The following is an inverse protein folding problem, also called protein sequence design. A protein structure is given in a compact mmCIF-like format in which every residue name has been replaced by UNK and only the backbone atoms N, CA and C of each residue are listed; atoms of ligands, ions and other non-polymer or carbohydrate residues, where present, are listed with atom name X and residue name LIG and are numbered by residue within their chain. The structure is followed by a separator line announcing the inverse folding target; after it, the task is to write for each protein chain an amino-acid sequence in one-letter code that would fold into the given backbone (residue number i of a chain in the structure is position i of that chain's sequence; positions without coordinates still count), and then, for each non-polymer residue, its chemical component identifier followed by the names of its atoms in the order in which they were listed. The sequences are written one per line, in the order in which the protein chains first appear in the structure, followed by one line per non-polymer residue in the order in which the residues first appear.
data_IF_066428028978
#
_entry.id   IF_066428028978
#
_cell.length_a   1.000
_cell.length_b   1.000
_cell.length_c   1.000
_cell.angle_alpha   90.00
_cell.angle_beta   90.00
_cell.angle_gamma   90.00
#
_symmetry.space_group_name_H-M   'P 1'
#
loop_
_entity.id
_entity.type
_entity.pdbx_description
1 polymer ?
#
# COMPACT_ATOMS: atom_id res chain seq x y z
N UNK A 1 -25.65 48.69 1.78
CA UNK A 1 -25.66 47.60 2.69
C UNK A 1 -25.24 46.34 2.28
N UNK A 2 -23.91 45.73 1.69
CA UNK A 2 -23.08 44.77 0.97
C UNK A 2 -23.11 43.50 2.12
N UNK A 3 -23.76 42.61 2.11
CA UNK A 3 -23.72 40.75 2.92
C UNK A 3 -22.39 40.87 2.57
N UNK A 4 -21.68 40.46 3.82
CA UNK A 4 -20.92 40.13 4.25
C UNK A 4 -20.79 38.38 4.06
N UNK A 5 -19.73 38.13 3.03
CA UNK A 5 -19.77 36.82 2.77
C UNK A 5 -19.04 36.13 3.78
N UNK A 6 -20.00 34.89 4.22
CA UNK A 6 -19.72 33.95 4.89
C UNK A 6 -18.42 33.25 4.48
N UNK A 7 -16.89 33.39 5.32
CA UNK A 7 -16.50 32.70 5.27
C UNK A 7 -16.24 31.28 5.60
N UNK A 8 -16.27 30.49 4.61
CA UNK A 8 -16.60 28.67 4.78
C UNK A 8 -15.29 28.41 5.30
N UNK A 9 -15.43 27.52 6.37
CA UNK A 9 -14.10 26.71 7.57
C UNK A 9 -13.88 25.59 6.44
N UNK A 10 -14.59 25.46 5.79
CA UNK A 10 -14.23 24.29 4.92
C UNK A 10 -12.87 23.67 4.49
N UNK A 11 -12.34 24.95 4.00
CA UNK A 11 -10.81 24.95 3.11
C UNK A 11 -10.02 24.96 3.95
N UNK A 12 -9.71 25.00 5.25
CA UNK A 12 -8.47 24.84 6.12
C UNK A 12 -8.19 23.38 5.99
N UNK A 13 -7.44 22.70 5.10
CA UNK A 13 -6.49 21.98 5.30
C UNK A 13 -5.75 22.10 6.68
N UNK A 14 -6.73 21.25 7.97
CA UNK A 14 -5.67 21.76 9.03
C UNK A 14 -4.09 20.81 9.17
N UNK A 15 -3.30 21.58 9.30
CA UNK A 15 -2.00 21.18 9.37
C UNK A 15 -2.13 19.69 10.21
N UNK A 16 -1.45 18.17 10.16
CA UNK A 16 -1.62 17.18 10.76
C UNK A 16 -1.23 17.72 12.45
N UNK A 17 -1.18 17.18 13.26
CA UNK A 17 -0.66 17.51 14.61
C UNK A 17 0.69 17.51 14.29
N UNK A 18 1.44 18.18 14.94
CA UNK A 18 2.99 17.82 14.86
C UNK A 18 3.33 17.11 16.18
N UNK A 19 3.68 15.66 16.33
CA UNK A 19 4.11 15.11 17.40
C UNK A 19 5.38 15.20 18.20
N UNK A 20 5.63 15.36 18.97
CA UNK A 20 6.95 15.37 19.50
C UNK A 20 7.25 14.47 20.78
N UNK A 21 8.81 13.63 20.76
CA UNK A 21 8.36 12.03 21.44
C UNK A 21 9.65 12.30 22.31
N UNK A 22 9.98 11.83 23.68
CA UNK A 22 11.23 12.04 23.86
C UNK A 22 11.98 10.89 23.57
N UNK A 23 12.09 9.78 22.63
CA UNK A 23 12.45 8.82 21.77
C UNK A 23 12.45 8.39 20.37
N UNK A 24 13.33 8.47 19.70
CA UNK A 24 13.05 8.19 18.51
C UNK A 24 11.96 7.05 18.34
N UNK A 25 10.93 7.28 17.29
CA UNK A 25 9.78 5.96 16.97
C UNK A 25 10.39 5.88 15.27
N UNK A 26 10.19 4.45 14.59
CA UNK A 26 10.06 4.31 13.27
C UNK A 26 8.35 4.38 13.36
N UNK A 27 8.66 4.87 11.93
CA UNK A 27 6.91 4.88 11.24
C UNK A 27 6.47 2.94 10.91
N UNK A 28 5.36 3.74 10.78
CA UNK A 28 4.67 2.33 10.69
C UNK A 28 3.93 2.39 9.38
N UNK A 29 4.12 1.55 8.62
CA UNK A 29 3.68 1.26 7.35
C UNK A 29 2.93 0.09 6.60
N UNK A 30 1.68 -0.30 6.06
CA UNK A 30 0.75 -1.39 5.78
C UNK A 30 1.15 -1.48 4.23
N UNK A 31 1.46 -2.56 3.37
CA UNK A 31 2.01 -3.17 1.94
C UNK A 31 0.50 -3.98 1.82
N UNK A 32 0.28 -4.09 0.49
CA UNK A 32 -0.77 -5.41 0.17
C UNK A 32 -0.02 -6.10 -0.76
N UNK A 33 0.09 -7.21 -0.72
CA UNK A 33 -0.28 -8.55 -1.73
C UNK A 33 -1.14 -8.98 -2.00
N UNK A 34 -1.76 -8.38 -3.13
CA UNK A 34 -3.02 -8.75 -3.68
C UNK A 34 -2.27 -9.94 -4.76
N UNK A 35 -3.28 -11.48 -5.01
CA UNK A 35 -3.29 -11.69 -5.78
C UNK A 35 -3.87 -11.77 -6.65
N UNK A 36 -4.12 -11.53 -8.06
CA UNK A 36 -5.26 -11.94 -8.97
C UNK A 36 -5.24 -13.25 -9.78
N UNK A 37 -6.21 -13.90 -9.79
CA UNK A 37 -6.17 -15.17 -10.22
C UNK A 37 -6.75 -14.74 -12.08
N UNK A 38 -6.52 -15.18 -13.32
CA UNK A 38 -6.65 -15.33 -13.94
C UNK A 38 -7.73 -16.20 -14.69
N UNK A 39 -8.43 -16.23 -15.64
CA UNK A 39 -9.30 -17.44 -15.68
C UNK A 39 -9.08 -18.35 -16.58
N UNK A 40 -7.71 -18.04 -16.52
CA UNK A 40 -6.84 -19.34 -17.37
C UNK A 40 -6.29 -20.36 -16.35
N UNK A 41 -5.95 -19.92 -15.12
CA UNK A 41 -5.66 -20.15 -13.50
C UNK A 41 -4.13 -19.26 -13.55
N UNK A 42 -3.98 -17.95 -14.78
CA UNK A 42 -2.69 -17.51 -14.48
C UNK A 42 -2.42 -16.51 -12.98
N UNK A 43 -1.56 -16.37 -12.57
CA UNK A 43 -1.69 -15.53 -11.04
C UNK A 43 -0.64 -14.43 -11.45
N UNK A 44 -1.27 -13.26 -11.25
CA UNK A 44 -0.78 -11.60 -11.30
C UNK A 44 -0.71 -11.18 -9.79
N UNK A 45 0.21 -10.17 -9.58
CA UNK A 45 0.44 -9.56 -8.28
C UNK A 45 -0.01 -7.90 -9.20
N UNK A 46 -0.78 -7.56 -8.16
CA UNK A 46 -1.06 -5.60 -8.13
C UNK A 46 -0.07 -4.74 -7.80
N UNK A 47 0.33 -3.94 -8.50
CA UNK A 47 1.42 -3.40 -8.35
C UNK A 47 0.68 -1.77 -8.72
N UNK A 48 1.48 -0.77 -8.03
CA UNK A 48 1.29 0.67 -8.41
C UNK A 48 2.86 1.21 -8.45
N UNK A 49 2.56 2.39 -9.55
CA UNK A 49 3.92 2.98 -10.55
C UNK A 49 3.72 4.36 -8.89
N UNK A 50 5.36 4.42 -8.67
CA UNK A 50 5.70 5.80 -7.91
C UNK A 50 5.99 6.72 -8.81
N UNK A 51 4.63 7.83 -8.30
CA UNK A 51 4.90 9.11 -8.98
C UNK A 51 5.83 10.16 -8.59
N UNK A 52 6.33 9.64 -7.30
CA UNK A 52 7.50 10.29 -6.45
C UNK A 52 8.76 9.96 -6.15
N UNK A 53 10.26 10.83 -5.94
CA UNK A 53 11.31 9.70 -4.91
C UNK A 53 10.45 10.02 -3.78
N UNK A 54 11.04 8.95 -3.23
CA UNK A 54 12.27 7.85 -3.47
C UNK A 54 11.60 6.84 -4.39
N UNK A 55 12.14 6.64 -5.36
CA UNK A 55 12.22 5.23 -6.27
C UNK A 55 10.64 5.64 -7.53
N UNK A 56 11.13 7.03 -7.78
CA UNK A 56 10.04 7.69 -8.78
C UNK A 56 10.35 6.71 -10.01
N UNK A 57 8.86 6.57 -10.77
CA UNK A 57 8.59 5.53 -12.10
C UNK A 57 9.01 4.14 -11.52
N UNK A 58 9.38 3.56 -10.52
CA UNK A 58 9.49 1.89 -9.77
C UNK A 58 8.20 1.95 -9.54
N UNK A 59 8.14 0.11 -9.79
CA UNK A 59 6.75 -0.10 -9.12
C UNK A 59 6.38 -1.24 -7.42
N UNK A 60 6.12 -0.96 -6.99
CA UNK A 60 5.53 -1.04 -5.51
C UNK A 60 4.82 -1.88 -5.34
N UNK A 61 4.44 -2.77 -3.92
CA UNK A 61 3.19 -3.06 -3.24
C UNK A 61 2.15 -2.06 -3.18
N UNK A 62 0.86 -1.71 -3.36
CA UNK A 62 0.16 -0.39 -2.84
C UNK A 62 0.31 -0.61 -1.69
N UNK A 63 0.60 0.53 -0.79
CA UNK A 63 0.70 0.70 0.57
C UNK A 63 1.24 1.75 1.37
N UNK A 64 0.91 2.71 2.53
CA UNK A 64 1.33 4.03 2.87
C UNK A 64 1.48 3.87 3.93
N UNK A 65 1.61 4.90 4.83
CA UNK A 65 2.06 5.12 6.44
C UNK A 65 0.35 4.79 7.12
N UNK A 66 0.22 4.54 7.94
CA UNK A 66 -0.63 4.11 9.11
C UNK A 66 -1.06 5.85 9.77
N UNK A 67 -2.11 5.36 9.56
CA UNK A 67 -3.03 6.86 10.40
C UNK A 67 -3.26 6.93 12.17
N UNK A 68 -3.46 7.61 12.58
CA UNK A 68 -3.15 7.66 14.33
C UNK A 68 -4.33 6.79 14.81
N UNK A 69 -5.40 6.82 13.93
CA UNK A 69 -7.03 6.13 14.37
C UNK A 69 -7.22 4.88 13.49
N UNK A 70 -6.66 4.41 13.14
CA UNK A 70 -6.31 3.20 11.91
C UNK A 70 -5.62 1.82 12.38
N UNK A 71 -6.14 0.76 12.38
CA UNK A 71 -5.35 -0.40 12.49
C UNK A 71 -4.30 -0.40 10.88
N UNK A 72 -3.26 -1.20 11.35
CA UNK A 72 -2.48 -1.94 10.25
C UNK A 72 -3.22 -2.17 9.18
N UNK A 73 -4.22 -3.62 9.33
CA UNK A 73 -5.37 -3.74 8.25
C UNK A 73 -5.95 -2.54 7.52
N UNK A 74 -6.78 -1.60 8.32
CA UNK A 74 -7.22 -0.95 7.79
C UNK A 74 -6.78 0.04 6.58
N UNK A 75 -5.36 0.61 7.51
CA UNK A 75 -4.35 0.95 6.42
C UNK A 75 -3.93 0.52 5.12
N UNK A 76 -3.62 -0.84 5.27
CA UNK A 76 -3.68 -1.64 3.68
C UNK A 76 -4.76 -1.19 2.88
N UNK A 77 -5.87 -1.61 3.54
CA UNK A 77 -7.47 -1.57 2.79
C UNK A 77 -7.45 -0.13 1.91
N UNK A 78 -7.32 1.10 3.09
CA UNK A 78 -7.27 2.37 2.86
C UNK A 78 -6.64 2.61 1.61
N UNK A 79 -5.04 2.30 1.81
CA UNK A 79 -4.03 2.12 0.61
C UNK A 79 -4.60 1.34 -0.71
N UNK A 80 -4.86 0.58 -0.55
CA UNK A 80 -4.95 0.08 -1.60
C UNK A 80 -6.20 0.89 -2.30
N UNK A 81 -7.52 1.20 -1.80
CA UNK A 81 -8.22 1.74 -2.49
C UNK A 81 -8.13 2.83 -2.86
N UNK A 82 -7.35 4.07 -2.30
CA UNK A 82 -7.13 5.37 -2.99
C UNK A 82 -5.87 5.03 -3.70
N UNK A 83 -4.81 4.26 -3.99
CA UNK A 83 -4.55 4.22 -4.89
C UNK A 83 -4.65 3.20 -6.34
N UNK A 84 -5.37 2.37 -6.18
CA UNK A 84 -5.43 1.86 -7.38
C UNK A 84 -7.44 1.12 -7.49
N UNK A 85 -7.93 1.91 -6.57
CA UNK A 85 -9.83 1.49 -7.14
C UNK A 85 -10.32 0.84 -6.73
N UNK A 86 -9.38 -0.92 -6.53
CA UNK A 86 -9.92 -2.28 -5.42
C UNK A 86 -10.09 -1.85 -4.31
N UNK A 87 -11.29 -2.10 -4.02
CA UNK A 87 -11.89 -3.22 -2.74
C UNK A 87 -12.18 -4.00 -2.55
N UNK A 88 -11.48 -4.88 -1.28
CA UNK A 88 -11.77 -6.60 -1.30
C UNK A 88 -12.37 -6.65 0.05
N UNK A 89 -13.45 -6.82 -0.03
CA UNK A 89 -14.17 -7.55 0.62
C UNK A 89 -13.95 -8.90 1.62
N UNK A 90 -13.13 -9.46 0.91
CA UNK A 90 -12.65 -10.98 1.39
C UNK A 90 -11.95 -11.25 2.23
N UNK A 91 -11.58 -12.34 2.48
CA UNK A 91 -10.25 -12.67 3.16
C UNK A 91 -9.26 -11.91 3.58
N UNK A 92 -8.24 -11.37 4.29
CA UNK A 92 -7.21 -10.99 4.72
C UNK A 92 -6.06 -11.56 5.35
N UNK A 93 -5.29 -11.89 5.61
CA UNK A 93 -3.96 -12.88 5.54
C UNK A 93 -2.71 -11.82 6.55
N UNK A 94 -2.95 -11.13 7.66
CA UNK A 94 -1.09 -11.18 7.70
C UNK A 94 0.20 -11.56 7.22
N UNK A 95 0.94 -11.34 6.71
CA UNK A 95 1.88 -12.04 6.08
C UNK A 95 3.43 -11.77 6.82
N UNK A 96 3.35 -11.08 8.06
CA UNK A 96 4.55 -10.41 8.76
C UNK A 96 4.75 -9.74 8.41
N UNK A 97 5.98 -8.93 9.34
CA UNK A 97 6.50 -7.58 8.80
C UNK A 97 7.91 -7.91 8.60
N UNK A 98 8.33 -6.19 7.81
CA UNK A 98 9.48 -6.31 7.46
C UNK A 98 10.63 -5.43 8.30
N UNK A 99 11.00 -5.40 8.70
CA UNK A 99 11.87 -4.10 9.54
C UNK A 99 13.55 -4.09 9.30
N UNK A 100 14.03 -4.91 8.32
CA UNK A 100 15.08 -4.14 7.86
C UNK A 100 15.62 -2.74 7.87
N UNK A 101 16.86 -2.43 8.76
CA UNK A 101 16.92 -0.94 8.97
C UNK A 101 17.08 -0.36 8.05
N UNK A 102 17.75 -0.12 6.85
CA UNK A 102 18.22 0.19 5.69
C UNK A 102 16.81 0.18 4.89
N UNK A 103 16.08 -0.84 5.26
CA UNK A 103 14.92 -0.41 3.93
C UNK A 103 13.86 0.26 2.90
N UNK A 104 14.16 1.58 3.89
CA UNK A 104 13.75 3.02 3.51
C UNK A 104 14.46 4.14 3.46
N UNK A 105 15.38 4.47 2.62
CA UNK A 105 15.90 5.91 2.47
C UNK A 105 15.43 6.58 3.24
N UNK A 106 13.95 7.34 3.81
CA UNK A 106 13.60 8.79 4.35
C UNK A 106 13.78 8.38 5.32
N UNK A 107 13.79 7.33 5.99
CA UNK A 107 13.85 6.95 7.61
C UNK A 107 13.87 5.37 8.13
N UNK A 108 13.64 5.47 9.35
CA UNK A 108 13.25 4.06 10.26
C UNK A 108 11.98 3.43 9.79
N UNK A 109 11.75 2.35 9.43
CA UNK A 109 10.23 2.46 8.83
C UNK A 109 9.76 0.77 9.05
N UNK A 110 9.34 0.24 9.45
CA UNK A 110 8.69 -1.03 9.69
C UNK A 110 7.29 -1.29 8.72
N UNK A 111 7.06 -2.13 7.83
CA UNK A 111 5.99 -2.61 7.32
C UNK A 111 5.45 -3.58 7.43
N UNK A 112 3.92 -4.12 7.88
CA UNK A 112 3.38 -5.20 8.18
C UNK A 112 2.83 -5.38 6.75
N UNK A 113 2.77 -6.69 6.09
CA UNK A 113 2.09 -6.81 4.77
C UNK A 113 0.90 -7.79 5.14
N UNK A 114 -0.04 -7.11 4.27
CA UNK A 114 -1.34 -8.15 4.07
C UNK A 114 -1.61 -8.69 2.96
N UNK A 115 -2.15 -9.80 2.97
CA UNK A 115 -2.35 -10.53 1.38
C UNK A 115 -4.15 -11.02 1.31
N UNK A 116 -4.11 -11.29 0.00
CA UNK A 116 -5.50 -11.56 -0.29
C UNK A 116 -5.23 -12.02 -1.88
N UNK A 117 -6.65 -12.71 -2.31
CA UNK A 117 -6.87 -13.37 -3.49
C UNK A 117 -7.96 -13.48 -4.08
N UNK A 118 -7.78 -12.61 -5.04
CA UNK A 118 -9.06 -12.35 -5.99
C UNK A 118 -8.71 -12.73 -7.41
N UNK A 119 -10.05 -12.56 -8.09
CA UNK A 119 -10.51 -12.50 -9.28
C UNK A 119 -9.79 -11.44 -10.10
N UNK A 120 -9.26 -11.24 -11.29
CA UNK A 120 -8.69 -10.11 -11.63
C UNK A 120 -9.63 -9.25 -12.13
N UNK A 121 -9.53 -7.71 -11.58
CA UNK A 121 -10.60 -6.72 -11.76
C UNK A 121 -9.87 -5.48 -12.50
N UNK A 122 -10.66 -4.43 -12.76
CA UNK A 122 -10.06 -3.53 -13.91
C UNK A 122 -9.26 -2.78 -12.35
N UNK A 123 -8.75 -1.81 -12.62
CA UNK A 123 -7.62 -1.00 -11.92
C UNK A 123 -7.24 0.12 -12.47
N UNK A 124 -7.07 0.94 -11.45
CA UNK A 124 -6.28 2.22 -12.27
C UNK A 124 -5.62 3.10 -10.77
N UNK A 125 -4.32 3.86 -11.25
CA UNK A 125 -3.47 4.69 -10.17
C UNK A 125 -4.49 5.66 -9.92
N UNK A 126 -4.03 6.75 -8.96
CA UNK A 126 -4.78 7.81 -8.45
C UNK A 126 -3.79 8.73 -8.60
N UNK A 127 -4.13 10.59 -7.93
CA UNK A 127 -2.64 11.61 -7.89
C UNK A 127 -1.66 10.99 -7.38
N UNK A 128 -1.56 10.21 -6.34
CA UNK A 128 -0.07 9.88 -5.35
C UNK A 128 0.17 8.80 -6.19
N UNK A 129 -0.63 7.73 -6.88
CA UNK A 129 0.14 6.70 -7.86
C UNK A 129 0.45 7.04 -9.07
N UNK A 130 0.97 7.09 -10.12
CA UNK A 130 1.06 7.50 -11.16
C UNK A 130 -0.18 6.41 -12.28
N UNK A 131 0.39 5.35 -11.46
CA UNK A 131 -0.30 4.01 -12.55
C UNK A 131 -1.13 2.75 -11.32
N UNK A 132 -1.84 1.86 -11.69
CA UNK A 132 -1.80 0.58 -11.23
C UNK A 132 -2.10 -0.45 -11.93
N UNK A 133 -1.66 -1.42 -11.75
CA UNK A 133 -1.50 -2.60 -13.29
C UNK A 133 -1.05 -3.93 -12.49
N UNK A 134 -1.80 -4.91 -13.10
CA UNK A 134 -1.54 -6.51 -12.74
C UNK A 134 -0.23 -7.31 -13.64
N UNK A 135 0.93 -7.17 -12.91
CA UNK A 135 1.98 -8.15 -13.18
C UNK A 135 2.26 -9.59 -13.20
N UNK A 136 2.31 -10.22 -14.56
CA UNK A 136 2.26 -12.07 -14.24
C UNK A 136 3.65 -12.15 -12.77
N UNK A 137 3.38 -13.04 -12.33
CA UNK A 137 4.35 -13.47 -10.98
C UNK A 137 5.47 -13.73 -11.47
N UNK A 138 5.91 -14.61 -12.71
CA UNK A 138 6.96 -15.08 -13.43
C UNK A 138 7.50 -13.83 -14.36
N UNK A 139 6.99 -12.42 -14.06
CA UNK A 139 7.56 -11.57 -14.99
C UNK A 139 7.47 -10.50 -14.62
N UNK A 140 8.35 -9.82 -13.07
CA UNK A 140 7.95 -8.66 -12.45
C UNK A 140 8.73 -7.73 -12.96
N UNK A 141 8.59 -6.53 -13.14
CA UNK A 141 8.92 -5.25 -13.45
C UNK A 141 10.07 -4.98 -12.03
N UNK A 142 10.88 -3.97 -12.29
CA UNK A 142 12.03 -3.49 -10.84
C UNK A 142 11.15 -3.25 -10.02
N UNK A 143 10.94 -3.38 -9.15
CA UNK A 143 10.81 -2.79 -7.79
C UNK A 143 11.09 -2.27 -6.70
N UNK A 144 10.76 -1.28 -5.81
CA UNK A 144 11.06 -0.16 -4.98
C UNK A 144 11.25 -1.03 -4.00
N UNK A 145 12.11 -0.47 -3.27
CA UNK A 145 12.58 -0.50 -1.17
C UNK A 145 12.88 -2.24 -1.70
N UNK A 146 12.65 -2.64 -0.60
CA UNK A 146 12.43 -3.84 -0.59
C UNK A 146 11.49 -5.07 -0.98
N UNK A 147 10.95 -4.67 -2.09
CA UNK A 147 9.37 -5.34 -2.04
C UNK A 147 9.89 -6.36 -3.08
N UNK A 148 10.53 -6.44 -3.40
CA UNK A 148 10.75 -8.07 -4.27
C UNK A 148 11.43 -9.00 -3.06
N UNK A 149 12.12 -8.58 -2.13
CA UNK A 149 12.54 -9.43 -1.35
C UNK A 149 11.23 -9.74 -0.45
N UNK A 150 10.62 -9.08 0.24
CA UNK A 150 8.59 -9.04 0.53
C UNK A 150 8.22 -9.90 -0.26
N UNK A 151 7.94 -9.58 -1.70
CA UNK A 151 7.55 -10.86 -2.50
C UNK A 151 7.60 -12.26 -2.18
N UNK A 152 9.16 -12.56 -1.93
CA UNK A 152 9.55 -13.70 -2.03
C UNK A 152 9.26 -14.62 -0.65
N UNK A 153 8.87 -13.96 -0.05
CA UNK A 153 8.74 -14.67 1.43
C UNK A 153 7.20 -14.90 1.67
N UNK A 154 6.76 -13.17 1.02
CA UNK A 154 5.23 -13.20 1.89
C UNK A 154 4.08 -13.97 0.62
N UNK A 155 4.51 -14.01 -0.56
CA UNK A 155 3.72 -15.00 -1.47
C UNK A 155 3.80 -16.27 -1.39
N UNK A 156 4.49 -17.01 -0.92
CA UNK A 156 4.48 -18.58 -0.45
C UNK A 156 3.96 -18.98 1.26
N UNK A 157 3.81 -17.27 1.71
CA UNK A 157 3.28 -17.45 3.26
C UNK A 157 1.58 -17.46 2.77
N UNK A 158 1.28 -16.59 2.13
CA UNK A 158 -0.46 -16.65 1.22
C UNK A 158 -0.80 -17.36 0.73
N UNK A 159 0.40 -18.41 -0.28
CA UNK A 159 -0.23 -19.28 -0.74
C UNK A 159 -0.55 -20.79 0.21
N UNK A 160 0.64 -20.77 0.88
CA UNK A 160 0.10 -21.75 2.32
C UNK A 160 -1.19 -21.46 3.20
N UNK A 161 -1.63 -20.81 3.52
CA UNK A 161 -3.24 -20.05 3.79
C UNK A 161 -4.23 -20.31 3.02
N UNK A 162 -4.28 -20.19 1.65
CA UNK A 162 -5.15 -20.78 1.13
C UNK A 162 -5.40 -21.78 0.70
N UNK A 163 -4.08 -23.18 1.08
CA UNK A 163 -4.49 -24.10 0.54
C UNK A 163 -5.39 -25.46 1.61
N UNK A 164 -5.91 -24.72 2.78
CA UNK A 164 -6.54 -25.76 3.38
C UNK A 164 -8.06 -25.53 3.14
#
# INVERSE_FOLDING_TARGET
MEPRGRFDVSDVKQKPPMYTYNYPRPALTADCLVVGIGNDGGRFVLLVKRGHEPYEGCWALPGGFMEMEETLEACAQRELAEETGLTVAGHWVELGSFSRVDRDPRGRTVTVVFGTKVPIAPVKGSDDAAEAAWFSIDSLPPLAFDHQEILQVALPRLDSRYSK
#
